data_IF_053042819464
#
_entry.id   IF_053042819464
#
_cell.length_a   1.000
_cell.length_b   1.000
_cell.length_c   1.000
_cell.angle_alpha   90.00
_cell.angle_beta   90.00
_cell.angle_gamma   90.00
#
_symmetry.space_group_name_H-M   'P 1'
#
loop_
_entity.id
_entity.type
_entity.pdbx_description
1 polymer ?
#
# COMPACT_ATOMS: atom_id res chain seq x y z
N UNK A 1 11.03 69.69 -25.79
CA UNK A 1 9.77 69.26 -25.53
C UNK A 1 9.04 68.29 -25.65
N UNK A 2 9.14 68.39 -26.99
CA UNK A 2 8.38 66.91 -27.87
C UNK A 2 8.94 65.66 -27.56
N UNK A 3 9.96 66.00 -28.16
CA UNK A 3 11.39 64.23 -27.71
C UNK A 3 11.34 64.09 -26.24
N UNK A 4 10.83 64.90 -25.05
CA UNK A 4 11.06 64.32 -23.85
C UNK A 4 9.98 64.22 -23.38
N UNK A 5 9.02 64.74 -24.15
CA UNK A 5 7.30 64.01 -23.99
C UNK A 5 7.54 62.63 -24.37
N UNK A 6 7.70 62.23 -25.52
CA UNK A 6 8.09 60.54 -26.49
C UNK A 6 8.80 60.15 -25.40
N UNK A 7 9.65 60.65 -24.61
CA UNK A 7 10.66 59.28 -23.73
C UNK A 7 9.50 58.81 -22.57
N UNK A 8 8.50 60.30 -21.93
CA UNK A 8 8.27 60.01 -20.60
C UNK A 8 7.16 58.57 -21.31
N UNK A 9 6.35 59.28 -22.53
CA UNK A 9 5.31 58.15 -22.62
C UNK A 9 5.34 56.61 -22.96
N UNK A 10 6.62 56.85 -23.45
CA UNK A 10 7.58 55.73 -23.63
C UNK A 10 7.73 54.37 -21.96
N UNK A 11 8.66 55.66 -20.85
CA UNK A 11 8.52 54.85 -19.87
C UNK A 11 7.09 54.35 -19.32
N UNK A 12 6.00 55.36 -19.72
CA UNK A 12 4.80 54.42 -18.77
C UNK A 12 4.14 53.93 -19.24
N UNK A 13 4.43 53.17 -20.71
CA UNK A 13 3.86 52.57 -21.29
C UNK A 13 4.73 51.30 -21.32
N UNK A 14 6.03 50.98 -21.19
CA UNK A 14 7.10 50.15 -20.35
C UNK A 14 6.70 49.31 -19.08
N UNK A 15 6.20 50.81 -17.77
CA UNK A 15 6.16 50.35 -16.69
C UNK A 15 4.46 49.93 -16.20
N UNK A 16 3.81 50.19 -17.95
CA UNK A 16 2.31 49.74 -17.49
C UNK A 16 2.33 47.85 -18.25
N UNK A 17 3.25 47.77 -18.96
CA UNK A 17 3.22 46.24 -19.77
C UNK A 17 3.80 45.98 -18.28
N UNK A 18 4.77 46.29 -18.17
CA UNK A 18 5.94 45.42 -17.14
C UNK A 18 4.33 45.29 -15.58
N UNK A 19 3.38 45.72 -15.36
CA UNK A 19 2.58 45.97 -14.19
C UNK A 19 1.79 44.50 -14.53
N UNK A 20 1.30 44.76 -15.45
CA UNK A 20 0.38 43.67 -16.29
C UNK A 20 1.09 42.59 -16.22
N UNK A 21 1.98 42.45 -16.76
CA UNK A 21 3.03 41.00 -16.87
C UNK A 21 2.96 40.41 -15.56
N UNK A 22 3.61 41.44 -14.66
CA UNK A 22 3.54 40.57 -12.63
C UNK A 22 2.54 40.16 -12.54
N UNK A 23 1.40 41.00 -12.77
CA UNK A 23 -0.01 40.84 -12.32
C UNK A 23 -0.43 39.07 -12.96
N UNK A 24 -0.58 38.91 -14.27
CA UNK A 24 -0.61 37.86 -15.06
C UNK A 24 0.29 36.93 -15.03
N UNK A 25 1.36 37.11 -14.16
CA UNK A 25 2.67 35.55 -13.99
C UNK A 25 1.92 35.41 -12.27
N UNK A 26 1.65 36.66 -11.39
CA UNK A 26 1.10 36.23 -9.98
C UNK A 26 -0.23 34.84 -9.94
N UNK A 27 -1.02 35.26 -11.36
CA UNK A 27 -2.08 34.20 -11.31
C UNK A 27 -2.21 33.31 -12.20
N UNK A 28 -1.20 32.96 -12.63
CA UNK A 28 -0.44 31.55 -13.91
C UNK A 28 0.45 31.39 -13.48
N UNK A 29 0.47 30.55 -12.90
CA UNK A 29 1.91 29.93 -12.19
C UNK A 29 2.88 28.68 -13.51
N UNK A 30 3.74 29.06 -13.56
CA UNK A 30 4.39 28.09 -14.80
C UNK A 30 4.68 26.70 -14.51
N UNK A 31 4.16 26.24 -13.63
CA UNK A 31 4.05 24.71 -13.19
C UNK A 31 2.90 24.26 -13.33
N UNK A 32 1.86 23.33 -13.51
CA UNK A 32 1.36 21.85 -12.62
C UNK A 32 1.66 21.83 -11.02
N UNK A 33 1.16 22.35 -10.07
CA UNK A 33 2.03 22.02 -9.11
C UNK A 33 0.63 20.80 -8.32
N UNK A 34 -0.37 20.39 -8.89
CA UNK A 34 -1.26 19.27 -8.39
C UNK A 34 -0.43 18.11 -8.39
N UNK A 35 -1.05 17.08 -7.35
CA UNK A 35 -0.85 15.68 -7.22
C UNK A 35 -1.77 15.14 -8.28
N UNK A 36 -1.50 14.22 -9.02
CA UNK A 36 -2.45 13.45 -10.07
C UNK A 36 -2.72 12.21 -9.06
N UNK A 37 -4.26 12.34 -8.80
CA UNK A 37 -5.27 11.16 -8.05
C UNK A 37 -4.87 10.01 -9.18
N UNK A 38 -4.59 9.01 -8.48
CA UNK A 38 -4.12 7.59 -8.57
C UNK A 38 -6.18 7.17 -8.78
N UNK A 39 -6.07 5.94 -9.93
CA UNK A 39 -7.67 5.44 -9.87
C UNK A 39 -7.49 4.28 -9.48
N UNK A 40 -6.44 3.51 -9.17
CA UNK A 40 -6.19 2.17 -8.86
C UNK A 40 -5.94 2.05 -7.22
N UNK A 41 -6.19 3.23 -6.47
CA UNK A 41 -6.03 2.84 -5.40
C UNK A 41 -7.68 1.92 -4.25
N UNK A 42 -7.10 1.86 -3.31
CA UNK A 42 -8.31 0.10 -2.58
C UNK A 42 -9.27 1.60 -1.93
N UNK A 43 -10.37 2.07 -2.64
CA UNK A 43 -11.60 3.25 -1.45
C UNK A 43 -12.27 2.44 -0.47
N UNK A 44 -11.87 1.11 -0.38
CA UNK A 44 -12.65 0.49 0.66
C UNK A 44 -11.24 0.09 1.64
N UNK A 45 -10.59 0.58 1.86
CA UNK A 45 -8.92 0.20 2.68
C UNK A 45 -9.58 0.67 4.29
N UNK A 46 -9.04 -0.73 5.17
CA UNK A 46 -9.82 -0.93 6.29
C UNK A 46 -9.30 0.09 7.28
N UNK A 47 -8.47 1.03 6.92
CA UNK A 47 -7.94 2.19 7.55
C UNK A 47 -8.61 3.45 7.18
N UNK A 48 -9.84 3.89 7.39
CA UNK A 48 -9.86 5.00 6.29
C UNK A 48 -9.16 6.08 6.67
N UNK A 49 -8.63 6.07 8.21
CA UNK A 49 -7.65 7.43 8.50
C UNK A 49 -6.72 7.49 7.23
N UNK A 50 -6.06 6.59 6.54
CA UNK A 50 -5.07 6.84 5.43
C UNK A 50 -5.63 7.04 4.15
N UNK A 51 -7.02 6.26 3.85
CA UNK A 51 -8.01 7.05 2.38
C UNK A 51 -7.96 8.14 2.61
N UNK A 52 -8.35 8.77 4.05
CA UNK A 52 -8.75 10.69 4.02
C UNK A 52 -7.65 10.64 4.00
N UNK A 53 -6.37 10.96 4.35
CA UNK A 53 -5.10 11.26 5.05
C UNK A 53 -4.98 11.79 3.39
N UNK A 54 -4.82 10.36 2.77
CA UNK A 54 -4.09 10.78 1.38
C UNK A 54 -4.86 11.39 0.37
N UNK A 55 -6.23 11.25 0.23
CA UNK A 55 -7.38 12.47 -0.48
C UNK A 55 -6.84 13.86 0.31
N UNK A 56 -6.72 14.31 1.47
CA UNK A 56 -6.42 15.59 1.83
C UNK A 56 -4.89 15.86 1.25
N UNK A 57 -3.85 15.71 1.84
CA UNK A 57 -2.50 15.59 1.53
C UNK A 57 -2.54 15.99 0.33
N UNK A 58 -3.19 14.65 -0.84
CA UNK A 58 -2.81 15.05 -2.43
C UNK A 58 -3.68 16.09 -2.79
N UNK A 59 -5.21 16.73 -2.40
CA UNK A 59 -5.53 17.78 -2.79
C UNK A 59 -4.62 19.46 -2.17
N UNK A 60 -4.19 19.21 -0.79
CA UNK A 60 -3.77 20.43 -0.13
C UNK A 60 -1.99 20.41 -0.98
N UNK A 61 -1.60 19.72 -1.53
CA UNK A 61 -0.02 19.65 -2.01
C UNK A 61 -0.07 21.06 -3.55
N UNK A 62 -1.34 21.31 -4.19
CA UNK A 62 -1.42 22.35 -5.24
C UNK A 62 -2.15 23.20 -4.74
N UNK A 63 -2.52 23.30 -3.71
CA UNK A 63 -3.06 24.12 -2.54
C UNK A 63 -2.51 24.98 -2.31
N UNK A 64 -1.00 24.35 -1.62
CA UNK A 64 -0.31 25.36 -0.36
C UNK A 64 0.89 25.64 -1.66
N UNK A 65 1.22 24.99 -2.83
CA UNK A 65 2.12 25.49 -3.90
C UNK A 65 1.75 27.19 -4.55
N UNK A 66 0.37 27.04 -4.93
CA UNK A 66 -0.37 28.29 -5.29
C UNK A 66 -0.63 29.42 -3.90
N UNK A 67 -0.54 28.84 -3.27
CA UNK A 67 -0.81 30.26 -2.14
C UNK A 67 0.43 30.31 -2.11
N UNK A 68 1.44 29.96 -1.43
CA UNK A 68 3.01 30.35 -1.81
C UNK A 68 3.24 31.26 -2.88
N UNK A 69 3.09 30.57 -4.50
CA UNK A 69 3.46 31.34 -5.45
C UNK A 69 2.71 32.77 -5.59
N UNK A 70 1.64 32.59 -5.27
CA UNK A 70 0.16 34.37 -5.18
C UNK A 70 0.91 35.17 -4.42
N UNK A 71 1.11 34.48 -2.63
CA UNK A 71 0.99 35.36 -1.71
C UNK A 71 2.61 36.13 -1.60
N UNK A 72 3.50 35.43 -1.78
CA UNK A 72 5.01 35.10 -1.90
C UNK A 72 6.33 35.14 -2.42
N UNK A 73 5.78 34.74 -3.84
CA UNK A 73 6.45 34.69 -4.79
C UNK A 73 7.24 33.50 -5.08
N UNK A 74 6.93 32.62 -4.39
CA UNK A 74 7.81 31.27 -3.80
C UNK A 74 7.32 30.72 -5.29
N UNK A 75 8.28 30.12 -5.51
CA UNK A 75 8.03 28.32 -6.53
C UNK A 75 8.74 27.37 -5.72
N UNK A 76 8.15 26.50 -5.08
CA UNK A 76 8.42 25.38 -4.56
C UNK A 76 8.76 24.09 -4.49
N UNK A 77 8.82 24.53 -6.34
CA UNK A 77 9.53 23.71 -7.01
C UNK A 77 11.06 23.56 -7.32
N UNK A 78 11.44 24.97 -6.87
CA UNK A 78 12.71 25.44 -6.84
C UNK A 78 13.32 25.61 -5.84
N UNK A 79 14.03 25.46 -5.40
CA UNK A 79 14.82 25.45 -3.75
C UNK A 79 15.44 26.87 -4.34
N UNK A 80 15.16 27.95 -3.64
CA UNK A 80 16.49 29.02 -2.79
C UNK A 80 17.19 28.63 -1.74
N UNK A 81 18.54 28.58 -1.52
CA UNK A 81 19.07 27.98 -0.38
C UNK A 81 19.50 29.52 0.23
N UNK A 82 18.96 30.58 -0.49
CA UNK A 82 19.38 31.76 -0.04
C UNK A 82 18.39 32.27 0.83
N UNK A 83 17.36 32.02 0.60
CA UNK A 83 15.76 32.73 1.18
C UNK A 83 15.12 31.08 1.83
N UNK A 84 15.25 31.86 3.36
CA UNK A 84 15.20 30.90 4.03
C UNK A 84 13.67 30.04 4.39
N UNK A 85 12.39 31.05 3.68
CA UNK A 85 10.60 30.69 3.47
C UNK A 85 10.97 30.28 2.37
N UNK A 86 11.77 30.79 1.52
CA UNK A 86 11.67 29.41 0.22
C UNK A 86 12.24 28.25 0.01
N UNK A 87 13.39 28.00 1.12
CA UNK A 87 13.90 26.83 1.46
C UNK A 87 12.85 25.52 2.39
N UNK A 88 12.20 26.61 3.42
CA UNK A 88 11.37 25.53 3.98
C UNK A 88 9.89 25.20 3.41
N UNK A 89 9.69 26.05 2.50
CA UNK A 89 8.24 26.07 1.76
C UNK A 89 8.66 24.77 0.95
N UNK A 90 9.87 24.68 0.12
CA UNK A 90 10.14 23.94 -0.90
C UNK A 90 10.19 22.04 0.36
N UNK A 91 11.11 22.46 1.02
CA UNK A 91 10.77 21.08 1.79
C UNK A 91 9.28 20.71 2.21
N UNK A 92 8.85 21.22 2.70
CA UNK A 92 6.99 20.87 3.14
C UNK A 92 6.27 20.49 1.86
N UNK A 93 6.29 21.29 0.85
CA UNK A 93 5.66 20.88 -0.15
C UNK A 93 6.48 19.14 -0.82
N UNK A 94 7.69 19.28 -0.73
CA UNK A 94 8.72 17.75 -1.17
C UNK A 94 7.84 16.67 -0.41
N UNK A 95 7.98 17.14 1.12
CA UNK A 95 7.03 16.29 2.38
C UNK A 95 5.64 15.87 2.36
N UNK A 96 4.75 16.82 1.59
CA UNK A 96 3.52 16.84 0.99
C UNK A 96 3.19 15.60 -0.08
N UNK A 97 4.30 15.87 -1.02
CA UNK A 97 4.77 14.95 -2.06
C UNK A 97 4.75 13.56 -1.66
N UNK A 98 5.79 13.63 -0.67
CA UNK A 98 6.47 11.86 -0.32
C UNK A 98 5.27 11.31 0.74
N UNK A 99 4.63 12.39 1.42
CA UNK A 99 3.38 11.54 1.96
C UNK A 99 2.23 11.33 1.46
N UNK A 100 1.93 12.12 0.26
CA UNK A 100 0.62 11.43 -0.82
C UNK A 100 1.13 10.38 -1.37
N UNK A 101 2.51 10.40 -1.75
CA UNK A 101 2.69 8.83 -2.86
C UNK A 101 3.25 7.92 -1.71
N UNK A 102 3.35 8.08 -0.51
CA UNK A 102 3.63 6.87 0.55
C UNK A 102 2.09 6.45 0.66
N UNK A 103 1.09 7.08 0.84
CA UNK A 103 -0.64 6.85 1.19
C UNK A 103 -1.17 5.94 -0.09
N UNK A 104 -0.89 6.62 -1.38
CA UNK A 104 -1.07 6.23 -2.47
C UNK A 104 -0.29 4.53 -2.84
N UNK A 105 0.51 4.87 -2.52
CA UNK A 105 1.39 3.32 -2.76
C UNK A 105 0.65 2.08 -2.20
N UNK A 106 0.13 2.92 -0.81
CA UNK A 106 0.09 1.87 0.54
C UNK A 106 -1.82 1.13 -0.22
N UNK A 107 -2.41 2.37 -0.52
CA UNK A 107 -3.87 1.51 -0.95
C UNK A 107 -3.90 1.42 -2.27
N UNK A 108 -2.93 1.49 -3.22
CA UNK A 108 -2.48 0.80 -4.71
C UNK A 108 -2.29 -0.72 -4.17
N UNK A 109 -1.24 -1.00 -3.30
CA UNK A 109 -1.06 -1.95 -2.78
C UNK A 109 -2.04 -3.17 -2.58
N UNK A 110 -3.05 -2.38 -1.35
CA UNK A 110 -4.44 -3.02 -1.24
C UNK A 110 -5.15 -3.24 -2.03
N UNK A 111 -5.60 -2.82 -3.16
CA UNK A 111 -6.29 -2.53 -4.04
C UNK A 111 -5.61 -3.99 -5.25
N UNK A 112 -4.37 -3.89 -5.17
CA UNK A 112 -3.48 -5.59 -5.92
C UNK A 112 -3.74 -6.83 -4.94
N UNK A 113 -3.59 -6.20 -3.63
CA UNK A 113 -3.96 -7.62 -2.99
C UNK A 113 -5.20 -8.17 -3.04
N UNK A 114 -6.33 -7.50 -2.64
CA UNK A 114 -7.97 -7.73 -2.87
C UNK A 114 -7.74 -8.54 -4.59
N UNK A 115 -7.60 -7.84 -5.09
CA UNK A 115 -7.42 -8.44 -6.84
C UNK A 115 -7.06 -9.50 -6.70
N UNK A 116 -5.87 -9.83 -6.16
CA UNK A 116 -5.65 -11.93 -6.00
C UNK A 116 -6.58 -12.33 -4.33
N UNK A 117 -7.52 -12.24 -4.36
CA UNK A 117 -8.39 -12.17 -3.36
C UNK A 117 -8.14 -12.32 -1.96
N UNK A 118 -7.36 -11.52 -1.62
CA UNK A 118 -7.37 -10.86 -0.03
C UNK A 118 -8.54 -10.26 0.31
N UNK A 119 -8.91 -10.59 1.43
CA UNK A 119 -10.01 -10.27 2.39
C UNK A 119 -9.54 -8.94 3.27
N UNK A 120 -10.05 -8.17 3.90
CA UNK A 120 -10.03 -6.93 4.76
C UNK A 120 -9.17 -7.26 5.70
N UNK A 121 -9.19 -8.53 6.31
CA UNK A 121 -8.50 -9.29 7.73
C UNK A 121 -7.08 -9.34 7.08
N UNK A 122 -7.05 -10.26 5.84
CA UNK A 122 -5.39 -10.72 5.81
C UNK A 122 -4.71 -9.68 4.62
N UNK A 123 -5.54 -8.35 4.10
CA UNK A 123 -4.79 -7.17 4.25
C UNK A 123 -4.45 -6.43 5.32
N UNK A 124 -4.78 -6.06 5.91
CA UNK A 124 -4.19 -5.97 7.29
C UNK A 124 -3.01 -6.44 8.07
N UNK A 125 -3.78 -7.99 8.03
CA UNK A 125 -2.29 -8.78 8.75
C UNK A 125 -0.99 -8.02 8.03
N UNK A 126 -1.01 -8.27 6.43
CA UNK A 126 -0.43 -8.09 5.50
C UNK A 126 0.13 -6.68 6.22
N UNK A 127 -0.49 -5.80 6.04
CA UNK A 127 0.15 -4.13 6.48
C UNK A 127 0.73 -4.09 8.12
N UNK A 128 0.22 -4.75 8.52
CA UNK A 128 0.24 -4.10 10.31
C UNK A 128 1.87 -5.60 10.41
N UNK A 129 1.34 -6.60 10.04
CA UNK A 129 2.68 -7.98 10.61
C UNK A 129 3.21 -8.18 9.31
N UNK A 130 3.02 -7.87 8.21
CA UNK A 130 4.32 -8.62 7.59
C UNK A 130 3.68 -10.01 7.03
N UNK A 131 2.70 -10.59 7.34
CA UNK A 131 2.19 -11.78 6.94
C UNK A 131 1.23 -12.15 5.52
N UNK A 132 1.71 -12.66 5.07
CA UNK A 132 0.75 -12.93 3.67
C UNK A 132 -0.43 -14.30 4.00
N UNK A 133 -1.34 -14.26 3.40
CA UNK A 133 -2.26 -14.98 2.99
C UNK A 133 -1.64 -16.84 3.86
N UNK A 134 -0.65 -17.16 2.91
CA UNK A 134 0.13 -18.79 3.50
C UNK A 134 0.68 -18.68 4.64
N UNK A 135 1.19 -17.52 5.42
CA UNK A 135 1.55 -17.12 6.69
C UNK A 135 0.20 -17.27 7.83
N UNK A 136 -0.38 -16.96 7.48
CA UNK A 136 -1.67 -16.31 7.97
C UNK A 136 -2.78 -17.70 8.02
N UNK A 137 -2.65 -18.63 7.09
CA UNK A 137 -2.81 -19.93 7.33
C UNK A 137 -2.23 -21.35 7.71
N UNK A 138 -0.90 -20.69 7.76
CA UNK A 138 -0.20 -21.76 8.38
C UNK A 138 -0.14 -21.67 9.70
N UNK A 139 0.01 -20.35 10.13
CA UNK A 139 -0.52 -20.01 12.10
C UNK A 139 -1.72 -19.96 12.51
N UNK A 140 -2.72 -20.26 11.41
CA UNK A 140 -4.65 -20.94 12.08
C UNK A 140 -4.18 -22.47 12.34
N UNK A 141 -2.93 -23.16 11.48
CA UNK A 141 -3.26 -24.26 11.14
C UNK A 141 -1.84 -25.27 12.34
N UNK A 142 -1.24 -24.26 12.78
CA UNK A 142 0.29 -24.25 13.83
C UNK A 142 -0.21 -25.34 14.40
N UNK A 143 -1.22 -25.73 15.40
CA UNK A 143 -1.71 -26.95 16.42
C UNK A 143 -2.21 -28.10 15.68
N UNK A 144 -1.53 -28.25 14.29
CA UNK A 144 -1.60 -29.09 13.59
C UNK A 144 -0.11 -30.48 13.15
N UNK A 145 1.11 -29.19 13.53
CA UNK A 145 2.06 -29.48 13.35
C UNK A 145 3.11 -30.36 14.54
N UNK A 146 3.65 -31.28 14.42
CA UNK A 146 4.16 -32.87 15.33
C UNK A 146 3.33 -33.67 15.41
N UNK A 147 2.08 -33.61 14.97
CA UNK A 147 1.00 -34.70 14.98
C UNK A 147 1.44 -36.02 14.54
N UNK A 148 1.17 -36.97 14.77
CA UNK A 148 1.94 -38.18 14.58
C UNK A 148 1.28 -39.41 15.41
N UNK A 149 1.62 -40.12 14.88
CA UNK A 149 0.79 -42.12 15.62
C UNK A 149 1.12 -41.72 17.33
N UNK A 150 -0.32 -42.28 18.12
CA UNK A 150 -0.94 -42.17 18.65
C UNK A 150 -1.25 -40.78 19.78
N UNK A 151 -1.02 -39.80 18.42
CA UNK A 151 -1.39 -38.41 19.51
C UNK A 151 -3.56 -38.61 19.00
N UNK A 152 -4.05 -37.84 19.98
CA UNK A 152 -5.79 -38.17 20.09
C UNK A 152 -6.40 -36.37 20.04
N UNK A 153 -7.35 -36.65 19.81
CA UNK A 153 -8.60 -34.93 20.18
C UNK A 153 -8.84 -34.68 18.54
N UNK A 154 -9.09 -32.90 18.73
CA UNK A 154 -9.90 -31.94 18.06
C UNK A 154 -8.44 -31.80 16.50
N UNK A 155 -7.11 -31.64 16.58
CA UNK A 155 -6.02 -31.49 16.10
C UNK A 155 -6.08 -32.79 15.12
N UNK A 156 -5.88 -33.83 15.77
CA UNK A 156 -6.23 -35.15 14.85
C UNK A 156 -7.70 -35.15 13.89
N UNK A 157 -8.77 -34.94 14.55
CA UNK A 157 -10.07 -34.94 13.72
C UNK A 157 -9.81 -34.26 12.20
N UNK A 158 -9.20 -32.94 13.09
CA UNK A 158 -8.65 -31.86 12.23
C UNK A 158 -8.01 -32.34 11.11
N UNK A 159 -6.84 -32.99 10.79
CA UNK A 159 -5.87 -33.59 10.14
C UNK A 159 -6.78 -34.42 9.42
N UNK A 160 -7.18 -35.12 9.68
CA UNK A 160 -8.04 -36.14 9.09
C UNK A 160 -9.34 -35.90 8.23
N UNK A 161 -9.71 -35.19 8.47
CA UNK A 161 -10.81 -34.19 7.74
C UNK A 161 -9.73 -33.77 6.44
N UNK A 162 -8.64 -32.63 6.78
CA UNK A 162 -7.97 -32.46 5.59
C UNK A 162 -7.13 -33.68 4.57
N UNK A 163 -6.92 -34.76 5.23
CA UNK A 163 -6.77 -35.75 4.45
C UNK A 163 -7.44 -36.86 3.76
N UNK A 164 -8.51 -35.99 4.31
CA UNK A 164 -10.16 -36.92 3.19
C UNK A 164 -10.40 -36.39 2.08
N UNK A 165 -11.11 -36.99 0.80
CA UNK A 165 -11.06 -36.18 -0.22
C UNK A 165 -13.08 -37.21 -0.33
N UNK A 166 -14.07 -36.98 -1.43
CA UNK A 166 -15.25 -37.15 -1.63
C UNK A 166 -15.02 -38.66 -2.13
N UNK A 167 -13.87 -39.24 -2.91
CA UNK A 167 -13.39 -40.18 -3.37
C UNK A 167 -12.83 -41.13 -2.64
N UNK A 168 -11.87 -41.05 -1.40
CA UNK A 168 -11.09 -41.78 -0.30
C UNK A 168 -11.19 -41.01 0.85
N UNK A 169 -11.46 -42.01 1.82
CA UNK A 169 -11.48 -41.24 3.66
C UNK A 169 -11.31 -42.28 4.34
N UNK A 170 -10.70 -41.69 5.75
CA UNK A 170 -10.42 -42.72 6.88
C UNK A 170 -11.53 -42.36 7.76
N UNK A 171 -11.79 -43.14 8.73
CA UNK A 171 -12.68 -42.23 10.04
C UNK A 171 -12.16 -41.27 10.50
N UNK A 172 -13.13 -40.11 10.66
CA UNK A 172 -12.16 -38.95 11.09
C UNK A 172 -13.03 -38.89 12.79
N UNK A 173 -12.23 -40.17 13.26
CA UNK A 173 -12.51 -40.33 14.66
C UNK A 173 -11.50 -39.07 16.03
N UNK A 174 -10.66 -38.58 15.49
CA UNK A 174 -9.75 -37.92 16.43
C UNK A 174 -8.32 -38.93 16.93
N UNK A 175 -8.56 -39.83 16.48
CA UNK A 175 -7.35 -41.06 16.96
C UNK A 175 -6.79 -41.12 15.47
N UNK A 176 -5.45 -40.68 15.85
CA UNK A 176 -3.84 -40.58 14.84
C UNK A 176 -3.66 -42.55 15.10
N UNK A 177 -4.54 -43.39 14.51
CA UNK A 177 -3.83 -44.82 14.31
C UNK A 177 -2.82 -44.82 13.27
N UNK A 178 -2.80 -45.82 13.09
CA UNK A 178 -1.87 -46.81 11.87
C UNK A 178 -2.33 -46.16 10.43
N UNK A 179 -4.54 -46.20 10.37
CA UNK A 179 -4.81 -46.12 8.98
C UNK A 179 -4.47 -44.47 8.92
N UNK A 180 -4.46 -44.03 10.11
CA UNK A 180 -4.26 -42.07 9.69
C UNK A 180 -2.97 -42.06 9.61
N UNK A 181 -2.19 -42.54 9.81
CA UNK A 181 -0.31 -42.46 9.95
C UNK A 181 0.14 -43.44 8.24
N UNK A 182 -0.73 -43.84 7.81
CA UNK A 182 -0.76 -44.43 6.35
C UNK A 182 -1.00 -43.54 5.49
N UNK A 183 -1.98 -42.98 5.72
CA UNK A 183 -3.05 -42.25 5.35
C UNK A 183 -1.58 -40.97 4.89
N UNK A 184 -1.36 -40.14 6.10
CA UNK A 184 -0.81 -39.26 6.11
C UNK A 184 0.80 -39.39 5.26
N UNK A 185 1.65 -40.98 5.25
CA UNK A 185 2.43 -41.43 4.24
C UNK A 185 2.40 -41.00 2.73
N UNK A 186 0.57 -41.46 2.39
CA UNK A 186 0.72 -41.43 1.26
C UNK A 186 -0.05 -40.12 0.47
N UNK A 187 -0.80 -39.18 0.92
CA UNK A 187 -0.29 -37.89 0.93
C UNK A 187 0.97 -37.38 0.89
N UNK A 188 2.12 -37.74 2.17
CA UNK A 188 3.30 -36.91 1.68
C UNK A 188 3.95 -37.73 0.36
N UNK A 189 4.07 -38.36 -0.14
CA UNK A 189 4.65 -38.83 -0.89
C UNK A 189 4.20 -38.73 -2.41
N UNK A 190 2.66 -38.50 -2.47
CA UNK A 190 1.96 -37.75 -3.47
C UNK A 190 2.36 -36.38 -3.40
N UNK A 191 2.78 -35.68 -2.52
CA UNK A 191 3.21 -34.54 -2.77
C UNK A 191 4.65 -34.52 -2.67
N UNK A 192 5.50 -35.28 -3.17
CA UNK A 192 6.71 -35.46 -3.15
C UNK A 192 7.94 -35.15 -1.86
N UNK A 193 7.07 -35.36 -0.86
CA UNK A 193 7.08 -35.40 0.39
C UNK A 193 7.90 -36.23 1.15
N UNK A 194 9.15 -36.39 1.97
CA UNK A 194 9.50 -37.57 2.85
C UNK A 194 8.48 -38.32 3.35
N UNK A 195 7.81 -39.71 3.41
CA UNK A 195 6.92 -39.88 3.97
C UNK A 195 6.99 -40.57 5.67
N UNK A 196 7.30 -39.50 6.77
CA UNK A 196 7.36 -39.81 7.75
C UNK A 196 5.97 -40.05 8.60
N UNK A 197 4.76 -40.11 8.09
CA UNK A 197 3.54 -39.84 8.90
C UNK A 197 4.07 -39.70 10.26
N UNK A 198 4.37 -38.11 10.07
CA UNK A 198 4.50 -37.19 11.11
C UNK A 198 4.27 -35.64 10.63
N UNK A 199 3.41 -34.92 10.78
CA UNK A 199 2.83 -33.71 10.48
C UNK A 199 4.39 -32.70 10.61
N UNK A 200 5.20 -32.88 9.26
CA UNK A 200 6.56 -31.02 9.25
C UNK A 200 6.00 -30.21 9.13
N UNK A 201 6.64 -28.69 9.14
CA UNK A 201 6.09 -27.89 8.11
C UNK A 201 5.98 -27.93 7.02
N UNK A 202 6.50 -29.06 6.42
CA UNK A 202 6.08 -28.92 4.59
C UNK A 202 5.18 -29.72 4.83
N UNK A 203 5.00 -30.91 5.08
CA UNK A 203 3.88 -31.28 5.22
C UNK A 203 2.44 -30.37 6.05
N UNK A 204 2.90 -29.57 6.64
CA UNK A 204 1.68 -28.79 6.98
C UNK A 204 0.91 -27.96 5.82
N UNK A 205 2.36 -27.08 5.38
CA UNK A 205 2.27 -26.11 4.34
C UNK A 205 1.75 -26.74 3.07
N UNK A 206 1.79 -28.78 2.96
CA UNK A 206 1.07 -28.57 1.35
C UNK A 206 -0.28 -29.48 1.73
N UNK A 207 -0.53 -29.44 3.39
CA UNK A 207 -1.83 -29.69 3.70
C UNK A 207 -3.03 -28.48 3.43
N UNK A 208 -2.42 -27.34 4.21
CA UNK A 208 -3.24 -26.02 4.06
C UNK A 208 -3.16 -25.07 2.59
N UNK A 209 -2.71 -26.15 1.51
CA UNK A 209 -2.84 -25.54 0.07
C UNK A 209 -4.26 -25.25 -0.92
#
# INVERSE_FOLDING_TARGET
MKRLLVIVILIGVVAYVAVQYLKDRRFNPPSAYDYELSQNIDTDFYDRAVLKEYYKTALEVGSYARSLWRNNQIDVRFINDEDFESTRATEVYNEMIATAKMLETKLEMSAELKSKGYNDYEVRMYFEQGLTREDINFERNYHLLDLKIGAKGAAVWELQKLLNTDSDSIPQDGIFNLITANRLKTFQQNNGLFPSGEVDEKTLKALIK
#
